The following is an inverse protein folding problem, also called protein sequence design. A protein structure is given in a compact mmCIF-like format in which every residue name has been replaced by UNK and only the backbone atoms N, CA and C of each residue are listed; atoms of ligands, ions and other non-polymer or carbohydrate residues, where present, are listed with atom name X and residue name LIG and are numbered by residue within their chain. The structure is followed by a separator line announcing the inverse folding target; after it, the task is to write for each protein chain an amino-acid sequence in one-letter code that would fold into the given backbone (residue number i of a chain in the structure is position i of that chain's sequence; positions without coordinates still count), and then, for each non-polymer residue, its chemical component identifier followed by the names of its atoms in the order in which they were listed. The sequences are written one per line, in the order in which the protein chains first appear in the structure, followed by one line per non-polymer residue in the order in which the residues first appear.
data_IF_899146106312
#
_entry.id   IF_899146106312
#
_cell.length_a   1.000
_cell.length_b   1.000
_cell.length_c   1.000
_cell.angle_alpha   90.00
_cell.angle_beta   90.00
_cell.angle_gamma   90.00
#
_symmetry.space_group_name_H-M   'P 1'
#
loop_
_entity.id
_entity.type
_entity.pdbx_description
1 polymer ?
#
# COMPACT_ATOMS: atom_id res chain seq x y z
N UNK A 1 -0.45 16.33 -1.26
CA UNK A 1 -1.02 16.98 0.17
C UNK A 1 -0.20 18.08 0.21
N UNK A 2 1.18 16.95 0.78
CA UNK A 2 2.17 18.28 1.84
C UNK A 2 2.92 19.14 0.88
N UNK A 3 3.34 18.81 -0.49
CA UNK A 3 3.84 19.69 -1.53
C UNK A 3 2.89 20.64 -2.20
N UNK A 4 1.64 20.47 -2.30
CA UNK A 4 0.23 20.67 -2.79
C UNK A 4 0.31 22.24 -1.91
N UNK A 5 0.27 21.71 -0.78
CA UNK A 5 -0.01 22.74 0.54
C UNK A 5 0.72 24.23 0.41
N UNK A 6 2.07 23.77 -0.19
CA UNK A 6 3.20 24.59 -0.47
C UNK A 6 2.88 25.35 -1.89
N UNK A 7 2.00 25.06 -2.55
CA UNK A 7 1.79 25.87 -3.81
C UNK A 7 1.76 27.09 -3.80
N UNK A 8 2.10 27.59 -5.01
CA UNK A 8 1.90 29.45 -4.96
C UNK A 8 0.13 29.73 -5.47
N UNK A 9 -0.39 28.78 -5.80
CA UNK A 9 -1.91 28.70 -6.26
C UNK A 9 -2.41 28.90 -4.54
N UNK A 10 -3.52 29.68 -4.62
CA UNK A 10 -4.03 29.98 -2.91
C UNK A 10 -5.19 28.63 -3.24
N UNK A 11 -5.76 28.72 -4.44
CA UNK A 11 -6.99 27.77 -3.96
C UNK A 11 -6.42 26.30 -3.66
N UNK A 12 -5.38 25.88 -4.40
CA UNK A 12 -4.82 24.72 -4.54
C UNK A 12 -4.16 24.48 -2.84
N UNK A 13 -3.53 25.20 -2.31
CA UNK A 13 -2.69 25.47 -0.96
C UNK A 13 -3.88 25.07 -0.07
N UNK A 14 -5.33 26.02 -0.18
CA UNK A 14 -6.36 26.62 0.62
C UNK A 14 -6.56 24.83 0.98
N UNK A 15 -7.23 24.44 -0.05
CA UNK A 15 -8.00 23.14 -0.28
C UNK A 15 -7.13 22.06 0.84
N UNK A 16 -5.94 21.71 0.19
CA UNK A 16 -4.99 21.21 0.59
C UNK A 16 -4.84 21.56 2.18
N UNK A 17 -5.08 22.70 2.95
CA UNK A 17 -5.26 23.25 4.06
C UNK A 17 -6.38 22.68 5.25
N UNK A 18 -7.32 22.76 4.49
CA UNK A 18 -8.77 22.06 4.38
C UNK A 18 -8.99 20.53 4.73
N UNK A 19 -8.37 19.95 4.18
CA UNK A 19 -8.10 18.17 4.02
C UNK A 19 -7.19 18.10 5.75
N UNK A 20 -6.22 18.48 5.17
CA UNK A 20 -5.36 18.01 6.43
C UNK A 20 -6.26 18.56 7.79
N UNK A 21 -6.51 19.55 8.02
CA UNK A 21 -7.18 20.14 9.34
C UNK A 21 -8.30 19.25 9.42
N UNK A 22 -9.26 18.56 8.19
CA UNK A 22 -10.44 17.98 8.81
C UNK A 22 -10.29 16.59 9.26
N UNK A 23 -9.06 15.68 8.57
CA UNK A 23 -8.76 14.63 8.79
C UNK A 23 -7.52 14.65 10.15
N UNK A 24 -6.93 15.55 10.87
CA UNK A 24 -5.72 15.45 11.85
C UNK A 24 -7.38 15.56 13.13
N UNK A 25 -8.02 16.70 12.79
CA UNK A 25 -9.20 17.14 14.19
C UNK A 25 -10.09 16.03 14.54
N UNK A 26 -10.56 15.07 13.88
CA UNK A 26 -11.47 13.99 13.51
C UNK A 26 -11.29 12.63 14.12
N UNK A 27 -11.38 11.74 15.39
CA UNK A 27 -10.86 10.81 15.26
C UNK A 27 -10.74 9.53 14.26
N UNK A 28 -9.90 9.06 14.20
CA UNK A 28 -9.77 8.27 13.17
C UNK A 28 -10.76 7.25 13.46
N UNK A 29 -11.23 6.52 14.08
CA UNK A 29 -12.51 5.03 14.79
C UNK A 29 -13.60 6.09 13.71
N UNK A 30 -13.68 7.17 13.98
CA UNK A 30 -15.06 7.72 13.57
C UNK A 30 -15.13 7.99 11.46
N UNK A 31 -13.94 7.69 11.42
CA UNK A 31 -13.65 7.88 9.79
C UNK A 31 -13.90 6.83 9.13
N UNK A 32 -13.29 5.36 10.25
CA UNK A 32 -13.41 3.83 9.48
C UNK A 32 -15.08 4.02 9.54
N UNK A 33 -15.48 3.98 10.99
CA UNK A 33 -17.10 3.86 10.94
C UNK A 33 -18.32 4.80 10.03
N UNK A 34 -17.74 6.08 9.59
CA UNK A 34 -18.17 6.80 8.44
C UNK A 34 -18.19 6.10 6.77
N UNK A 35 -17.11 5.79 6.43
CA UNK A 35 -16.51 4.89 5.42
C UNK A 35 -17.00 3.59 5.39
N UNK A 36 -16.90 2.72 6.00
CA UNK A 36 -18.19 1.75 6.39
C UNK A 36 -19.95 2.05 5.98
N UNK A 37 -20.16 3.36 6.78
CA UNK A 37 -21.71 3.22 6.72
C UNK A 37 -22.08 4.16 4.98
N UNK A 38 -21.19 4.45 4.73
CA UNK A 38 -20.84 5.05 3.60
C UNK A 38 -21.04 3.69 2.21
N UNK A 39 -20.23 2.68 2.46
CA UNK A 39 -19.75 1.56 1.53
C UNK A 39 -21.24 0.99 1.54
N UNK A 40 -21.58 0.62 2.86
CA UNK A 40 -22.65 -0.13 2.95
C UNK A 40 -24.53 0.39 2.06
N UNK A 41 -23.90 1.88 2.55
CA UNK A 41 -25.49 2.04 1.89
C UNK A 41 -25.74 2.70 0.17
N UNK A 42 -24.64 3.36 0.18
CA UNK A 42 -23.91 3.48 -1.30
C UNK A 42 -24.48 2.19 -2.36
N UNK A 43 -23.66 1.25 -1.66
CA UNK A 43 -23.58 0.40 -2.79
C UNK A 43 -24.73 -0.54 -2.81
N UNK A 44 -25.55 -1.19 -3.83
CA UNK A 44 -26.88 -1.74 -4.25
C UNK A 44 -26.11 -3.75 -3.50
N UNK A 45 -27.57 -3.68 -3.51
CA UNK A 45 -27.61 -5.24 -3.11
C UNK A 45 -27.39 -6.42 -3.63
N UNK A 46 -27.05 -7.71 -3.43
CA UNK A 46 -26.46 -8.32 -4.33
C UNK A 46 -27.65 -9.10 -5.45
N UNK A 47 -29.38 -8.98 -4.65
CA UNK A 47 -30.54 -9.01 -4.95
C UNK A 47 -30.97 -8.16 -6.30
N UNK A 48 -30.02 -6.83 -6.39
CA UNK A 48 -29.91 -5.80 -7.34
C UNK A 48 -30.03 -6.16 -8.91
N UNK A 49 -28.77 -7.24 -8.74
CA UNK A 49 -28.23 -7.81 -9.62
C UNK A 49 -28.89 -8.65 -10.61
N UNK A 50 -30.12 -9.31 -10.39
CA UNK A 50 -30.91 -10.17 -10.86
C UNK A 50 -32.35 -10.24 -11.91
N UNK A 51 -32.33 -10.44 -12.30
CA UNK A 51 -33.15 -10.40 -13.13
C UNK A 51 -33.40 -10.01 -14.58
N UNK A 52 -34.85 -9.79 -15.59
CA UNK A 52 -34.22 -9.58 -16.48
C UNK A 52 -34.14 -8.09 -16.94
N UNK A 53 -34.50 -7.14 -16.15
CA UNK A 53 -34.46 -5.29 -15.90
C UNK A 53 -33.96 -5.10 -14.39
N UNK A 54 -32.24 -5.71 -14.36
CA UNK A 54 -31.51 -5.68 -13.58
C UNK A 54 -31.50 -4.25 -13.15
N UNK A 55 -31.44 -3.83 -11.26
CA UNK A 55 -31.50 -2.02 -11.21
C UNK A 55 -29.72 -1.76 -11.24
N UNK A 56 -29.28 -3.05 -10.83
CA UNK A 56 -27.65 -2.59 -10.82
C UNK A 56 -26.70 -3.80 -12.33
N UNK A 57 -26.28 -3.25 -12.35
CA UNK A 57 -24.86 -3.88 -13.16
C UNK A 57 -23.54 -4.10 -12.75
N UNK A 58 -22.71 -4.83 -13.27
CA UNK A 58 -21.71 -5.18 -12.86
C UNK A 58 -20.91 -3.77 -13.71
N UNK A 59 -19.39 -3.69 -13.27
CA UNK A 59 -18.30 -2.53 -14.24
C UNK A 59 -17.34 -3.37 -14.45
N UNK A 60 -16.77 -2.62 -15.17
CA UNK A 60 -15.49 -3.03 -16.07
C UNK A 60 -15.70 -3.90 -16.98
N UNK A 61 -16.38 -4.14 -17.90
CA UNK A 61 -16.90 -4.94 -18.51
C UNK A 61 -17.47 -6.83 -17.81
N UNK A 62 -18.56 -5.92 -17.26
CA UNK A 62 -19.10 -7.00 -16.04
C UNK A 62 -17.98 -8.29 -15.53
N UNK A 63 -17.07 -7.59 -15.06
CA UNK A 63 -15.83 -8.60 -14.26
C UNK A 63 -15.90 -8.08 -13.19
N UNK A 64 -16.54 -6.82 -12.46
CA UNK A 64 -16.46 -6.43 -11.26
C UNK A 64 -17.59 -6.09 -10.54
N UNK A 65 -18.09 -6.72 -9.22
CA UNK A 65 -19.34 -6.22 -8.57
C UNK A 65 -19.14 -5.27 -7.47
N UNK A 66 -19.42 -3.93 -7.38
CA UNK A 66 -19.84 -3.32 -6.50
C UNK A 66 -21.24 -3.73 -5.98
N UNK A 67 -20.50 -4.17 -4.42
CA UNK A 67 -22.17 -4.20 -3.11
C UNK A 67 -22.15 -3.93 -2.06
N UNK A 68 -23.25 -3.69 -1.32
CA UNK A 68 -23.04 -3.58 0.10
C UNK A 68 -22.83 -4.50 0.99
N UNK A 69 -21.93 -5.77 0.73
CA UNK A 69 -21.54 -6.56 1.21
C UNK A 69 -19.83 -7.07 0.53
N UNK A 70 -19.65 -6.39 0.10
CA UNK A 70 -17.79 -5.95 -0.35
C UNK A 70 -18.16 -5.98 -2.08
N UNK A 71 -16.63 -5.56 -2.68
CA UNK A 71 -16.19 -5.44 -4.13
C UNK A 71 -15.94 -7.04 -4.44
N UNK A 72 -16.72 -7.31 -5.60
CA UNK A 72 -16.06 -8.56 -6.05
C UNK A 72 -15.38 -8.39 -7.56
N UNK A 73 -13.85 -8.80 -7.63
CA UNK A 73 -13.12 -8.92 -8.50
C UNK A 73 -12.69 -10.19 -9.20
N UNK A 74 -12.10 -10.34 -10.77
CA UNK A 74 -11.70 -11.35 -10.76
C UNK A 74 -10.78 -11.90 -10.30
N UNK A 75 -10.55 -12.88 -10.28
CA UNK A 75 -9.34 -13.83 -9.50
C UNK A 75 -8.68 -14.47 -10.65
N UNK A 76 -7.24 -14.14 -10.08
CA UNK A 76 -6.06 -14.88 -11.23
C UNK A 76 -6.19 -16.76 -10.95
N UNK A 77 -6.65 -17.14 -11.81
CA UNK A 77 -6.57 -18.50 -11.50
C UNK A 77 -5.29 -19.61 -12.97
N UNK A 78 -5.22 -20.65 -12.39
CA UNK A 78 -4.10 -21.29 -13.43
C UNK A 78 -4.48 -22.53 -13.54
N UNK A 79 -4.73 -22.90 -14.92
CA UNK A 79 -5.26 -24.37 -15.62
C UNK A 79 -4.62 -25.72 -15.18
N UNK A 80 -3.14 -25.24 -15.05
CA UNK A 80 -2.31 -26.08 -15.52
C UNK A 80 -1.29 -26.05 -14.41
N UNK A 81 -1.91 -25.19 -12.91
CA UNK A 81 -0.70 -24.73 -11.53
C UNK A 81 0.02 -26.95 -11.19
N UNK A 82 0.41 -25.92 -10.42
CA UNK A 82 1.62 -27.34 -9.95
C UNK A 82 0.99 -27.80 -8.28
N UNK A 83 0.25 -26.90 -8.43
CA UNK A 83 -0.61 -27.39 -6.59
C UNK A 83 0.50 -26.66 -5.68
N UNK A 84 -0.49 -26.99 -4.21
CA UNK A 84 0.32 -26.46 -3.13
C UNK A 84 1.03 -27.06 -2.61
N UNK A 85 1.97 -26.71 -1.93
CA UNK A 85 2.80 -27.28 -0.52
C UNK A 85 2.20 -27.13 0.74
N UNK A 86 1.29 -28.01 1.22
CA UNK A 86 0.89 -27.71 3.37
C UNK A 86 1.83 -28.04 3.64
N UNK A 87 2.07 -26.81 4.36
CA UNK A 87 2.62 -26.59 5.93
C UNK A 87 2.14 -26.92 6.66
N UNK A 88 3.02 -27.56 8.26
CA UNK A 88 2.52 -27.74 9.52
C UNK A 88 0.88 -28.00 9.11
N UNK A 89 0.56 -29.42 8.83
CA UNK A 89 -0.29 -30.38 8.72
C UNK A 89 -1.83 -29.60 8.65
N UNK A 90 -1.65 -29.18 6.94
CA UNK A 90 -2.55 -28.55 6.21
C UNK A 90 -3.28 -27.40 6.99
N UNK A 91 -2.66 -26.80 7.49
CA UNK A 91 -3.20 -25.24 8.28
C UNK A 91 -2.65 -23.91 7.65
N UNK A 92 -2.04 -24.38 6.50
CA UNK A 92 -0.81 -23.27 5.92
C UNK A 92 -1.03 -23.93 4.27
N UNK A 93 -1.04 -23.01 3.14
CA UNK A 93 -0.47 -23.87 2.02
C UNK A 93 0.03 -22.84 1.37
N UNK A 94 1.00 -23.04 0.52
CA UNK A 94 1.89 -21.63 -0.72
C UNK A 94 1.81 -22.53 -1.62
N UNK A 95 1.27 -21.65 -2.76
CA UNK A 95 1.01 -22.12 -3.74
C UNK A 95 2.03 -22.50 -4.82
N UNK A 96 2.46 -23.28 -5.13
CA UNK A 96 3.63 -23.40 -6.27
C UNK A 96 3.90 -22.22 -7.21
N UNK A 97 2.93 -22.27 -7.44
CA UNK A 97 2.66 -21.35 -8.96
C UNK A 97 2.54 -19.66 -8.59
N UNK A 98 2.17 -19.40 -7.50
CA UNK A 98 2.92 -18.15 -6.84
C UNK A 98 4.34 -17.82 -6.62
N UNK A 99 4.78 -19.34 -5.98
CA UNK A 99 6.30 -19.13 -5.79
C UNK A 99 7.01 -19.23 -7.29
N UNK A 100 6.82 -19.46 -8.18
CA UNK A 100 7.56 -19.91 -9.61
C UNK A 100 7.38 -18.66 -9.82
N UNK A 101 6.30 -17.63 -10.00
CA UNK A 101 5.97 -16.37 -10.24
C UNK A 101 6.88 -15.08 -10.02
N UNK A 102 7.10 -15.30 -8.58
CA UNK A 102 7.99 -14.16 -7.59
C UNK A 102 9.48 -14.87 -8.03
N UNK A 103 9.44 -16.37 -8.02
CA UNK A 103 11.13 -16.47 -8.26
C UNK A 103 11.31 -15.45 -9.90
N UNK A 104 10.45 -15.81 -11.43
CA UNK A 104 10.51 -15.18 -12.18
C UNK A 104 10.92 -13.93 -12.30
N UNK A 105 10.10 -13.20 -11.43
CA UNK A 105 10.04 -11.60 -10.89
C UNK A 105 11.22 -11.38 -10.73
N UNK A 106 11.66 -11.83 -9.41
CA UNK A 106 13.12 -11.52 -8.70
C UNK A 106 14.21 -12.15 -9.85
N UNK A 107 14.38 -12.55 -10.28
CA UNK A 107 15.06 -12.90 -11.52
C UNK A 107 15.52 -11.83 -12.49
N UNK A 108 13.77 -11.53 -12.95
CA UNK A 108 14.30 -10.65 -13.90
C UNK A 108 14.42 -9.05 -13.05
N UNK A 109 14.44 -8.80 -12.11
CA UNK A 109 14.96 -7.77 -11.06
C UNK A 109 16.27 -7.51 -11.23
N UNK A 110 16.96 -8.50 -10.69
CA UNK A 110 18.58 -8.86 -11.17
C UNK A 110 18.90 -8.57 -12.08
N UNK A 111 18.42 -9.62 -13.30
CA UNK A 111 18.93 -8.95 -14.55
C UNK A 111 18.92 -7.69 -14.83
N UNK A 112 17.72 -6.68 -14.57
CA UNK A 112 17.63 -5.46 -15.00
C UNK A 112 18.45 -4.37 -13.73
N UNK A 113 18.87 -4.93 -13.02
CA UNK A 113 20.16 -4.69 -12.24
C UNK A 113 22.04 -4.77 -12.55
N UNK A 114 21.41 -5.79 -13.41
CA UNK A 114 22.85 -6.34 -14.40
C UNK A 114 23.15 -5.34 -15.47
N UNK A 115 21.76 -4.89 -16.44
CA UNK A 115 21.61 -4.25 -17.62
C UNK A 115 21.95 -3.15 -17.43
N UNK A 116 21.53 -2.47 -16.31
CA UNK A 116 21.64 -0.75 -15.64
C UNK A 116 23.14 -0.44 -15.33
N UNK A 117 23.56 -1.31 -14.41
CA UNK A 117 24.85 -1.37 -14.48
C UNK A 117 26.12 -1.21 -15.40
N UNK A 118 25.74 -2.29 -16.19
CA UNK A 118 26.56 -2.59 -17.31
C UNK A 118 26.15 -0.83 -18.11
N UNK A 119 25.36 -0.20 -18.04
CA UNK A 119 24.99 0.65 -19.15
C UNK A 119 25.39 2.24 -18.19
N UNK A 120 25.87 1.95 -17.27
CA UNK A 120 26.37 3.05 -16.52
C UNK A 120 28.05 2.87 -16.17
N UNK A 121 28.74 1.92 -16.54
CA UNK A 121 30.04 1.29 -16.82
C UNK A 121 30.24 2.18 -18.35
N UNK A 122 29.63 2.03 -19.14
CA UNK A 122 29.89 1.99 -20.75
C UNK A 122 29.65 3.44 -20.72
N UNK A 123 28.82 4.41 -20.01
CA UNK A 123 28.63 5.87 -19.73
C UNK A 123 29.39 6.91 -19.57
N UNK A 124 30.15 5.93 -18.03
CA UNK A 124 31.73 6.03 -17.21
C UNK A 124 32.56 6.33 -18.60
N UNK A 125 32.86 5.29 -19.39
CA UNK A 125 33.96 5.21 -20.13
C UNK A 125 33.86 5.93 -21.61
N UNK A 126 32.66 6.16 -22.30
CA UNK A 126 32.36 6.53 -23.74
C UNK A 126 31.71 7.98 -23.76
N UNK A 127 30.90 8.35 -22.11
CA UNK A 127 30.18 9.60 -22.30
C UNK A 127 29.08 9.44 -22.49
N UNK A 128 28.31 8.34 -23.14
CA UNK A 128 27.23 8.67 -23.92
C UNK A 128 26.22 6.92 -23.57
N UNK A 129 25.13 7.39 -23.02
CA UNK A 129 24.15 6.11 -22.10
C UNK A 129 23.57 5.36 -23.10
N UNK A 130 23.90 3.98 -23.34
CA UNK A 130 23.08 3.34 -24.05
C UNK A 130 21.60 3.33 -23.32
N UNK A 131 20.67 3.46 -24.42
CA UNK A 131 19.31 3.19 -24.47
C UNK A 131 19.16 1.75 -24.00
N UNK A 132 18.72 1.31 -22.68
CA UNK A 132 18.34 0.37 -21.81
C UNK A 132 16.98 -0.12 -21.42
N UNK A 133 15.58 0.90 -21.96
CA UNK A 133 14.17 0.90 -21.77
C UNK A 133 13.80 -0.69 -21.75
N UNK A 134 14.25 -0.67 -23.78
CA UNK A 134 13.28 -1.67 -24.01
C UNK A 134 14.07 -3.17 -23.87
N UNK A 135 15.34 -3.17 -23.16
CA UNK A 135 15.65 -4.29 -22.61
C UNK A 135 15.24 -4.51 -21.15
N UNK A 136 14.86 -3.34 -20.66
CA UNK A 136 14.11 -3.34 -19.35
C UNK A 136 12.93 -4.14 -19.38
N UNK A 137 11.82 -3.71 -20.26
CA UNK A 137 10.71 -3.89 -20.31
C UNK A 137 10.49 -5.38 -21.25
N UNK A 138 11.65 -6.16 -22.02
CA UNK A 138 11.53 -6.99 -22.29
C UNK A 138 11.66 -7.94 -21.26
N UNK A 139 12.70 -8.02 -20.82
CA UNK A 139 13.23 -8.95 -19.19
C UNK A 139 12.34 -8.94 -18.06
N UNK A 140 11.52 -7.67 -17.90
CA UNK A 140 10.20 -7.91 -17.01
C UNK A 140 9.00 -8.70 -18.21
N UNK A 141 8.58 -8.14 -18.68
CA UNK A 141 7.19 -8.91 -19.29
C UNK A 141 7.49 -10.22 -19.67
N UNK A 142 8.93 -10.62 -20.90
CA UNK A 142 8.52 -11.55 -21.51
C UNK A 142 8.23 -13.27 -20.58
N UNK A 143 9.62 -12.98 -19.91
CA UNK A 143 9.63 -13.65 -19.07
C UNK A 143 8.12 -14.56 -18.20
N UNK A 144 7.53 -13.15 -17.59
CA UNK A 144 6.49 -13.40 -16.57
C UNK A 144 5.73 -13.86 -17.01
N UNK A 145 5.00 -13.37 -19.14
CA UNK A 145 4.50 -13.69 -19.61
C UNK A 145 4.35 -14.87 -20.21
N UNK A 146 5.36 -15.43 -20.75
CA UNK A 146 5.73 -17.23 -20.79
C UNK A 146 5.46 -18.38 -19.77
N UNK A 147 5.97 -17.85 -18.22
CA UNK A 147 5.16 -18.42 -17.37
C UNK A 147 3.46 -18.62 -16.88
N UNK A 148 3.00 -17.51 -17.30
CA UNK A 148 1.63 -17.47 -17.41
C UNK A 148 0.94 -18.12 -18.13
N UNK A 149 1.73 -18.32 -19.32
CA UNK A 149 1.03 -19.09 -20.70
C UNK A 149 1.17 -20.62 -20.09
N UNK A 150 2.48 -21.06 -19.86
CA UNK A 150 2.83 -22.46 -19.42
C UNK A 150 1.54 -22.55 -18.34
N UNK A 151 1.59 -21.65 -16.93
CA UNK A 151 0.56 -22.22 -16.05
C UNK A 151 -0.64 -22.01 -17.01
N UNK A 152 -1.37 -21.61 -17.58
CA UNK A 152 -2.57 -21.49 -18.31
C UNK A 152 -3.32 -20.77 -17.54
N UNK A 153 -2.82 -19.10 -17.69
CA UNK A 153 -3.31 -18.23 -16.75
C UNK A 153 -5.14 -17.76 -17.26
N UNK A 154 -5.99 -17.49 -16.21
CA UNK A 154 -7.11 -17.57 -16.81
C UNK A 154 -7.92 -16.45 -15.64
N UNK A 155 -8.77 -15.89 -15.53
CA UNK A 155 -9.79 -14.86 -14.58
C UNK A 155 -10.58 -15.50 -14.91
N UNK A 156 -11.01 -15.81 -13.22
CA UNK A 156 -12.26 -16.28 -12.50
C UNK A 156 -13.28 -15.10 -12.26
N UNK A 157 -14.00 -14.77 -13.04
CA UNK A 157 -15.12 -14.07 -12.86
C UNK A 157 -16.16 -14.43 -11.82
N UNK A 158 -16.24 -13.22 -10.98
CA UNK A 158 -17.45 -13.38 -9.87
C UNK A 158 -19.20 -13.68 -10.50
N UNK A 159 -19.39 -14.34 -10.18
CA UNK A 159 -21.10 -14.55 -10.31
C UNK A 159 -21.91 -14.86 -9.78
N UNK A 160 -23.23 -14.57 -9.44
CA UNK A 160 -23.79 -14.10 -9.09
C UNK A 160 -24.65 -15.72 -8.68
N UNK A 161 -24.31 -16.34 -7.80
CA UNK A 161 -24.95 -17.44 -7.39
C UNK A 161 -25.79 -17.63 -5.62
N UNK A 162 -27.15 -17.84 -5.86
CA UNK A 162 -27.67 -17.94 -4.88
C UNK A 162 -28.53 -16.43 -4.19
N UNK A 163 -27.48 -16.22 -2.89
CA UNK A 163 -27.97 -14.37 -2.22
C UNK A 163 -26.98 -13.84 -2.36
N UNK A 164 -25.68 -14.24 -3.13
CA UNK A 164 -24.48 -13.70 -3.04
C UNK A 164 -24.00 -13.92 -4.14
N UNK A 165 -22.90 -12.95 -4.45
CA UNK A 165 -21.66 -13.22 -5.41
C UNK A 165 -20.89 -14.67 -4.63
N UNK A 166 -20.56 -15.58 -5.89
CA UNK A 166 -19.32 -16.40 -5.42
C UNK A 166 -18.24 -16.42 -6.84
N UNK A 167 -16.92 -17.18 -6.24
CA UNK A 167 -15.71 -16.72 -7.31
C UNK A 167 -15.29 -14.96 -7.49
N UNK A 168 -13.91 -15.31 -7.38
CA UNK A 168 -13.34 -13.99 -7.56
C UNK A 168 -13.03 -13.96 -6.48
N UNK A 169 -11.90 -12.72 -6.04
CA UNK A 169 -11.68 -12.33 -5.12
C UNK A 169 -12.66 -11.61 -4.35
N UNK A 170 -13.37 -11.48 -2.81
CA UNK A 170 -13.84 -10.68 -2.49
C UNK A 170 -13.18 -9.57 -1.14
N UNK A 171 -13.33 -7.94 -1.91
CA UNK A 171 -12.79 -7.27 -0.45
C UNK A 171 -14.14 -7.07 0.32
N UNK A 172 -13.80 -7.50 1.37
CA UNK A 172 -15.24 -6.86 2.15
C UNK A 172 -15.37 -5.07 2.37
N UNK A 173 -16.66 -4.96 3.02
CA UNK A 173 -16.60 -3.61 2.85
C UNK A 173 -15.88 -3.10 4.06
N UNK A 174 -15.31 -3.91 4.80
CA UNK A 174 -14.83 -3.50 6.70
C UNK A 174 -13.06 -3.42 6.30
N UNK A 175 -12.94 -4.32 5.17
CA UNK A 175 -11.52 -3.87 4.61
C UNK A 175 -11.45 -2.49 4.14
N UNK A 176 -12.29 -2.35 2.91
CA UNK A 176 -12.25 -1.43 2.34
C UNK A 176 -11.97 0.07 3.27
N UNK A 177 -13.31 -0.04 4.46
CA UNK A 177 -13.28 0.77 5.19
C UNK A 177 -12.27 1.29 6.07
N UNK A 178 -11.35 0.17 6.42
CA UNK A 178 -10.09 0.50 7.22
C UNK A 178 -9.06 0.93 6.15
N UNK A 179 -8.73 0.91 4.75
CA UNK A 179 -7.86 0.96 3.92
C UNK A 179 -8.04 2.48 3.91
N UNK A 180 -8.90 2.77 3.32
CA UNK A 180 -9.39 4.52 2.58
C UNK A 180 -9.28 5.11 3.84
N UNK A 181 -10.19 4.92 5.18
CA UNK A 181 -9.80 5.93 6.58
C UNK A 181 -8.17 5.51 7.06
N UNK A 182 -7.70 4.80 6.74
CA UNK A 182 -6.19 4.81 7.45
C UNK A 182 -5.40 5.79 6.36
N UNK A 183 -5.45 5.67 5.01
CA UNK A 183 -4.68 6.11 4.49
C UNK A 183 -5.18 7.48 4.18
N UNK A 184 -6.55 8.14 4.16
CA UNK A 184 -6.36 9.43 4.02
C UNK A 184 -6.33 10.33 5.11
N UNK A 185 -6.69 9.37 6.86
CA UNK A 185 -5.68 9.98 8.11
C UNK A 185 -4.37 10.44 8.26
N UNK A 186 -4.20 9.22 7.52
CA UNK A 186 -2.32 9.25 7.84
C UNK A 186 -1.87 9.87 6.89
N UNK A 187 -1.91 10.07 5.62
CA UNK A 187 -2.09 11.26 4.72
C UNK A 187 -1.91 12.26 4.98
N UNK A 188 -2.67 12.87 5.88
CA UNK A 188 -2.90 13.57 6.55
C UNK A 188 -1.62 14.58 7.45
N UNK A 189 -1.35 13.43 8.07
CA UNK A 189 -0.33 13.83 9.30
C UNK A 189 1.09 13.68 8.39
N UNK A 190 1.17 12.55 7.39
CA UNK A 190 2.62 12.81 6.56
C UNK A 190 2.69 14.31 5.72
N UNK A 191 1.59 14.52 5.34
CA UNK A 191 1.64 15.54 4.38
C UNK A 191 1.66 17.30 5.10
N UNK A 192 1.70 17.02 6.82
CA UNK A 192 2.39 18.30 7.57
C UNK A 192 3.80 18.06 7.84
N UNK A 193 3.94 16.94 7.93
CA UNK A 193 5.47 16.80 8.37
C UNK A 193 5.99 16.57 7.39
N UNK A 194 5.90 16.34 6.08
CA UNK A 194 6.48 16.74 4.60
C UNK A 194 6.17 18.34 4.75
N UNK A 195 5.52 19.11 4.78
CA UNK A 195 5.59 20.83 4.29
C UNK A 195 6.79 21.67 5.85
N UNK A 196 6.34 20.86 6.99
CA UNK A 196 7.00 21.16 8.23
C UNK A 196 8.62 20.99 7.91
N UNK A 197 9.05 20.00 7.37
CA UNK A 197 10.56 19.29 6.99
C UNK A 197 11.06 20.31 5.82
N UNK A 198 10.14 20.36 5.01
CA UNK A 198 11.15 21.83 3.66
C UNK A 198 10.70 22.95 4.41
N UNK A 199 9.98 23.30 5.45
CA UNK A 199 9.85 24.97 5.57
C UNK A 199 11.02 25.13 6.82
N UNK A 200 11.47 24.05 7.42
CA UNK A 200 12.88 23.76 8.15
C UNK A 200 14.01 23.93 7.90
N UNK A 201 14.04 24.14 6.06
CA UNK A 201 15.67 24.24 5.62
C UNK A 201 15.52 25.89 5.31
N UNK A 202 16.46 26.03 5.81
CA UNK A 202 17.12 27.76 5.56
C UNK A 202 16.92 28.38 3.93
N UNK A 203 16.16 29.56 4.05
CA UNK A 203 15.98 29.95 3.07
C UNK A 203 17.02 30.53 1.93
N UNK A 204 18.53 31.10 2.69
CA UNK A 204 19.43 31.12 2.33
C UNK A 204 20.27 29.88 1.44
N UNK A 205 19.85 28.76 1.84
CA UNK A 205 19.95 27.27 0.90
C UNK A 205 19.64 27.35 -0.23
N UNK A 206 18.18 27.90 -0.60
CA UNK A 206 17.88 28.50 -1.81
C UNK A 206 18.06 29.73 -2.89
N UNK A 207 18.85 30.76 -1.82
CA UNK A 207 19.45 31.93 -2.05
C UNK A 207 20.73 31.30 -2.75
N UNK A 208 21.53 30.64 -2.17
CA UNK A 208 22.43 30.59 -2.66
C UNK A 208 22.73 29.79 -3.48
N UNK A 209 21.53 28.24 -4.07
CA UNK A 209 21.76 27.94 -5.19
C UNK A 209 21.05 28.61 -6.49
N UNK A 210 20.34 29.72 -6.14
CA UNK A 210 19.90 30.25 -7.31
C UNK A 210 20.70 31.29 -7.55
N UNK A 211 21.68 31.91 -6.51
CA UNK A 211 22.85 32.60 -7.47
C UNK A 211 23.51 32.19 -7.97
N UNK A 212 23.94 30.85 -7.82
CA UNK A 212 24.97 29.92 -8.88
C UNK A 212 24.34 29.54 -10.09
N UNK A 213 23.01 30.01 -10.70
CA UNK A 213 22.21 30.05 -11.98
C UNK A 213 21.34 28.68 -12.05
N UNK A 214 21.14 27.53 -10.79
CA UNK A 214 20.30 26.84 -10.64
C UNK A 214 19.27 26.74 -10.88
N UNK A 215 18.53 26.24 -11.72
CA UNK A 215 17.25 26.17 -11.53
C UNK A 215 15.85 25.73 -10.59
N UNK A 216 14.49 25.98 -10.09
CA UNK A 216 13.78 25.80 -9.14
C UNK A 216 13.90 24.41 -9.27
N UNK A 217 13.50 23.42 -9.64
CA UNK A 217 13.50 21.96 -10.18
C UNK A 217 14.71 21.59 -9.59
N UNK A 218 15.74 21.69 -9.45
CA UNK A 218 17.32 21.49 -9.73
C UNK A 218 17.53 21.98 -8.26
N UNK A 219 17.40 23.01 -7.53
CA UNK A 219 17.25 23.85 -5.94
C UNK A 219 16.54 22.78 -5.47
N UNK A 220 15.01 22.75 -5.76
CA UNK A 220 14.68 21.65 -4.75
C UNK A 220 14.53 20.00 -4.74
N UNK A 221 15.34 19.19 -5.89
CA UNK A 221 16.13 18.12 -6.13
C UNK A 221 17.09 17.51 -5.37
N UNK A 222 18.26 18.62 -5.36
CA UNK A 222 19.39 18.53 -4.97
C UNK A 222 20.05 19.11 -3.83
N UNK A 223 19.27 20.39 -3.65
CA UNK A 223 19.67 20.95 -2.09
C UNK A 223 18.73 21.01 -0.81
N UNK A 224 17.23 21.08 -1.69
CA UNK A 224 16.20 21.37 -0.60
C UNK A 224 15.61 20.10 0.20
N UNK A 225 15.69 19.05 -0.70
CA UNK A 225 15.03 17.66 -0.90
C UNK A 225 16.11 16.53 0.43
N UNK A 226 16.93 16.55 -0.24
CA UNK A 226 18.08 15.78 0.83
C UNK A 226 17.95 16.66 2.20
N UNK A 227 18.23 17.65 2.19
CA UNK A 227 17.92 18.10 3.79
C UNK A 227 16.84 18.19 4.60
N UNK A 228 15.43 18.50 3.74
CA UNK A 228 13.88 18.45 4.60
C UNK A 228 14.36 16.90 4.37
N UNK A 229 14.66 15.87 4.02
CA UNK A 229 14.48 14.56 4.17
C UNK A 229 15.13 13.98 5.93
N UNK A 230 15.78 14.57 5.95
CA UNK A 230 16.67 14.39 7.36
C UNK A 230 15.72 14.70 8.58
N UNK A 231 14.83 16.32 8.33
CA UNK A 231 14.35 16.25 8.99
C UNK A 231 12.75 15.36 9.33
N UNK A 232 12.37 15.21 8.59
CA UNK A 232 10.93 14.10 8.06
C UNK A 232 10.95 12.95 8.24
N UNK A 233 11.98 12.17 7.67
CA UNK A 233 11.88 10.75 8.52
C UNK A 233 11.72 10.05 9.52
N UNK A 234 12.48 11.19 10.45
CA UNK A 234 12.17 10.37 11.98
C UNK A 234 11.08 10.60 12.41
N UNK A 235 9.70 11.57 12.14
CA UNK A 235 8.81 11.32 12.86
C UNK A 235 7.70 10.55 11.53
N UNK A 236 8.11 10.29 10.38
CA UNK A 236 7.59 9.69 9.95
C UNK A 236 7.60 8.09 10.42
N UNK A 237 8.96 7.54 10.88
CA UNK A 237 8.66 6.36 11.73
C UNK A 237 8.28 6.22 12.43
N UNK A 238 7.31 6.97 13.10
CA UNK A 238 6.72 7.03 14.34
C UNK A 238 5.42 6.82 14.08
N UNK A 239 4.98 7.27 13.29
CA UNK A 239 3.88 7.98 12.09
C UNK A 239 3.42 6.37 11.66
N UNK A 240 4.19 5.70 10.81
CA UNK A 240 4.17 4.18 10.66
C UNK A 240 4.19 3.39 11.54
N UNK A 241 5.06 3.32 12.78
CA UNK A 241 4.32 2.59 14.00
C UNK A 241 2.86 2.73 14.32
N UNK A 242 2.47 4.03 14.81
CA UNK A 242 1.45 4.14 14.60
C UNK A 242 0.29 3.58 13.77
N UNK A 243 0.64 4.02 12.60
CA UNK A 243 -0.04 3.17 11.59
C UNK A 243 -0.35 1.68 11.77
N UNK A 244 0.27 0.88 12.06
CA UNK A 244 0.69 -0.12 12.38
C UNK A 244 -0.12 -0.92 13.66
N UNK A 245 -0.38 -0.05 14.51
CA UNK A 245 -1.34 0.09 16.21
C UNK A 245 -2.83 0.55 16.04
N UNK A 246 -2.88 1.60 14.59
CA UNK A 246 -4.56 2.20 14.42
C UNK A 246 -4.73 0.71 13.51
N UNK A 247 -4.39 -0.02 12.96
CA UNK A 247 -5.01 -1.01 12.75
C UNK A 247 -5.68 -1.83 13.31
N UNK A 248 -5.58 -1.96 14.58
CA UNK A 248 -6.55 -2.66 15.67
C UNK A 248 -8.17 -2.08 16.16
N UNK A 249 -8.10 -0.70 15.14
CA UNK A 249 -9.70 0.17 15.37
C UNK A 249 -10.64 -0.88 14.41
N UNK A 250 -9.65 -1.93 13.62
CA UNK A 250 -10.78 -2.40 12.42
C UNK A 250 -11.63 -3.43 13.14
N UNK A 251 -11.41 -4.21 14.21
CA UNK A 251 -12.70 -4.33 15.10
C UNK A 251 -13.66 -3.93 15.25
N UNK A 252 -13.88 -2.72 15.12
CA UNK A 252 -14.97 -1.22 15.35
C UNK A 252 -16.00 -1.73 14.11
N UNK A 253 -15.54 -2.29 12.80
CA UNK A 253 -16.47 -2.59 11.76
C UNK A 253 -16.45 -3.79 11.16
N UNK A 254 -15.79 -5.18 12.33
CA UNK A 254 -16.15 -6.14 12.24
C UNK A 254 -14.72 -6.88 11.32
N UNK A 255 -13.62 -6.20 11.27
CA UNK A 255 -12.33 -6.86 10.22
C UNK A 255 -11.70 -7.50 11.18
N UNK A 256 -11.50 -8.67 11.17
CA UNK A 256 -11.46 -10.05 11.71
C UNK A 256 -8.79 -9.88 10.89
N UNK A 257 -8.53 -7.91 12.03
CA UNK A 257 -7.62 -8.47 12.02
C UNK A 257 -6.44 -9.38 13.21
N UNK A 258 -5.31 -9.79 13.77
CA UNK A 258 -5.03 -9.43 14.96
C UNK A 258 -5.83 -9.43 16.04
N UNK A 259 -6.00 -8.48 16.09
CA UNK A 259 -7.25 -7.88 17.44
C UNK A 259 -8.42 -8.93 17.04
N UNK A 260 -9.06 -8.29 16.25
CA UNK A 260 -10.39 -9.01 16.34
C UNK A 260 -10.23 -10.76 16.18
N UNK A 261 -9.25 -11.57 15.61
CA UNK A 261 -9.12 -13.09 15.63
C UNK A 261 -8.72 -13.23 17.02
N UNK A 262 -7.54 -12.24 18.00
CA UNK A 262 -7.71 -12.98 19.10
C UNK A 262 -8.48 -12.32 20.29
N UNK A 263 -9.06 -11.13 20.15
CA UNK A 263 -10.15 -10.67 20.81
C UNK A 263 -11.78 -11.05 20.54
N UNK A 264 -12.01 -10.95 19.04
CA UNK A 264 -13.23 -11.77 18.87
C UNK A 264 -13.27 -13.38 18.62
N UNK A 265 -12.53 -14.00 18.41
CA UNK A 265 -12.68 -15.50 17.77
C UNK A 265 -11.82 -16.57 19.11
N UNK A 266 -11.04 -15.97 18.98
CA UNK A 266 -9.93 -17.32 20.36
C UNK A 266 -9.98 -16.44 21.65
N UNK A 267 -10.38 -15.99 22.48
CA UNK A 267 -11.16 -15.21 23.20
C UNK A 267 -12.38 -16.00 23.68
N UNK A 268 -13.31 -15.73 22.82
CA UNK A 268 -14.95 -16.25 22.79
C UNK A 268 -14.99 -17.76 22.81
N UNK A 269 -13.72 -18.35 22.36
CA UNK A 269 -13.34 -20.25 22.07
C UNK A 269 -12.81 -20.62 23.01
N UNK A 270 -11.95 -19.81 23.81
CA UNK A 270 -10.75 -20.62 24.75
C UNK A 270 -11.39 -20.01 26.18
N UNK A 271 -12.26 -18.36 26.28
CA UNK A 271 -12.68 -18.20 27.34
C UNK A 271 -11.41 -17.55 28.59
N UNK A 272 -10.17 -17.71 27.78
CA UNK A 272 -8.74 -17.41 28.53
C UNK A 272 -8.35 -15.79 28.14
N UNK A 273 -9.56 -14.77 29.00
CA UNK A 273 -8.75 -13.28 28.63
C UNK A 273 -7.93 -12.81 28.75
N UNK A 274 -6.95 -13.50 30.23
CA UNK A 274 -5.29 -12.70 30.41
C UNK A 274 -4.51 -13.15 29.10
N UNK A 275 -4.61 -14.20 28.93
CA UNK A 275 -3.51 -14.87 27.80
C UNK A 275 -3.46 -14.58 26.45
N UNK A 276 -4.89 -14.35 26.08
CA UNK A 276 -5.37 -13.98 25.30
C UNK A 276 -4.98 -12.42 24.54
N UNK A 277 -5.09 -11.90 25.67
CA UNK A 277 -4.64 -9.88 25.07
C UNK A 277 -3.15 -10.01 25.55
N UNK A 278 -2.31 -10.97 26.81
CA UNK A 278 -1.05 -10.61 26.80
C UNK A 278 -0.47 -11.65 25.20
N UNK A 279 -1.39 -12.04 24.90
CA UNK A 279 -0.93 -12.85 23.48
C UNK A 279 -0.83 -11.50 22.35
N UNK A 280 -1.75 -10.73 22.30
CA UNK A 280 -2.22 -9.71 21.69
C UNK A 280 -1.48 -8.97 22.03
N UNK A 281 -0.59 -8.28 23.18
CA UNK A 281 -0.22 -7.49 23.49
C UNK A 281 1.76 -7.37 23.03
N UNK A 282 2.12 -8.77 22.96
CA UNK A 282 3.28 -9.29 23.02
C UNK A 282 3.59 -9.31 21.33
N UNK A 283 2.49 -9.90 20.31
CA UNK A 283 2.28 -9.88 18.87
C UNK A 283 2.84 -8.17 18.29
N UNK A 284 1.96 -7.50 18.86
CA UNK A 284 1.77 -5.87 18.79
C UNK A 284 3.50 -5.19 18.74
N UNK A 285 3.92 -6.07 20.32
CA UNK A 285 5.34 -5.17 20.38
C UNK A 285 6.35 -6.24 19.70
N UNK A 286 6.60 -7.05 19.36
CA UNK A 286 6.92 -7.94 18.14
C UNK A 286 7.33 -6.68 17.35
N UNK A 287 6.27 -6.70 16.18
CA UNK A 287 5.62 -6.26 15.25
C UNK A 287 6.36 -4.52 15.25
N UNK A 288 6.30 -4.31 16.48
CA UNK A 288 6.70 -2.41 16.69
C UNK A 288 8.50 -2.76 16.48
N UNK A 289 8.99 -3.47 17.68
CA UNK A 289 10.20 -3.60 17.42
C UNK A 289 11.07 -4.07 16.32
N UNK A 290 10.78 -4.96 15.39
CA UNK A 290 10.89 -5.58 14.02
C UNK A 290 10.52 -4.50 13.60
N UNK A 291 9.53 -3.54 13.00
CA UNK A 291 9.84 -2.27 12.53
C UNK A 291 10.97 -0.81 12.75
N UNK A 292 10.81 -0.92 14.11
CA UNK A 292 11.69 0.10 14.45
C UNK A 292 13.26 -0.37 14.19
N UNK A 293 13.20 -1.24 13.94
CA UNK A 293 15.03 -2.45 14.19
C UNK A 293 15.61 -1.83 12.90
N UNK A 294 14.52 -2.38 11.92
CA UNK A 294 14.90 -1.73 10.44
C UNK A 294 14.89 -0.64 10.15
N UNK A 295 14.15 0.03 10.74
CA UNK A 295 14.01 1.67 9.97
C UNK A 295 15.52 2.53 11.06
N UNK A 296 15.72 1.87 12.14
CA UNK A 296 16.88 2.80 12.72
C UNK A 296 18.06 2.03 12.14
N UNK A 297 18.17 0.46 11.74
CA UNK A 297 19.23 0.27 10.66
C UNK A 297 19.51 1.19 9.67
N UNK A 298 18.08 1.36 8.87
CA UNK A 298 17.93 2.01 7.76
C UNK A 298 18.76 3.50 7.70
N UNK A 299 18.21 3.81 9.12
CA UNK A 299 18.49 5.54 9.44
C UNK A 299 20.52 5.72 9.37
N UNK A 300 20.52 4.65 10.24
CA UNK A 300 22.03 4.78 10.50
C UNK A 300 23.12 4.32 9.33
N UNK A 301 22.46 3.66 8.72
CA UNK A 301 23.23 3.59 7.13
C UNK A 301 23.54 5.04 6.78
N UNK A 302 22.48 5.79 6.16
CA UNK A 302 22.31 7.29 5.78
C UNK A 302 22.67 8.19 6.04
N UNK A 303 22.91 8.35 7.82
CA UNK A 303 23.52 9.71 8.62
C UNK A 303 24.63 9.52 8.16
N UNK A 304 25.72 8.08 7.92
CA UNK A 304 27.18 8.05 7.45
C UNK A 304 27.71 8.88 6.47
N UNK A 305 26.85 9.33 5.53
CA UNK A 305 26.87 9.92 3.95
C UNK A 305 26.88 11.69 4.44
N UNK A 306 26.19 11.71 5.49
CA UNK A 306 26.64 13.40 5.76
C UNK A 306 27.22 13.96 6.91
N UNK A 307 28.75 13.45 7.18
CA UNK A 307 29.52 13.88 7.89
C UNK A 307 30.99 14.88 7.06
#
# INVERSE_FOLDING_TARGET
VGIARLSKNWIVSRIMAVYIEIFRNVPLLLWIILVMAVTVESFPRPNAFRGADPSATMKLFDSVALTNRGIYLPEPLFSKGFGDIALFSNSFSISLDLMVILFVLISSILCIKKIKKRASRIQEATGERPTTWYWVISVLVIPTFIVLVILGFYLGYPELKGFNFKGGIQLRNSLIALWVALSLYTSAFIAEIVRAGILAVSSGQSEAASALGMKPNRIMSLVILPQAMRVIVPPLISHYLSLTKNSSLAIAVGYMDITGTLMGITLNQTGRELETLLLGMSIYLCISLMISSVVNWYNKKNDLVGR
#
